data_IF_985215899249
#
_entry.id   IF_985215899249
#
_cell.length_a   1.000
_cell.length_b   1.000
_cell.length_c   1.000
_cell.angle_alpha   90.00
_cell.angle_beta   90.00
_cell.angle_gamma   90.00
#
_symmetry.space_group_name_H-M   'P 1'
#
loop_
_entity.id
_entity.type
_entity.pdbx_description
1 polymer ?
#
# COMPACT_ATOMS: atom_id res chain seq x y z
N UNK A 1 -14.91 14.63 -13.92
CA UNK A 1 -14.26 13.74 -12.82
C UNK A 1 -14.65 12.13 -13.15
N UNK A 2 -13.84 11.56 -13.64
CA UNK A 2 -14.03 10.28 -13.89
C UNK A 2 -14.08 9.89 -12.73
N UNK A 3 -14.87 8.64 -12.54
CA UNK A 3 -14.56 7.26 -11.44
C UNK A 3 -13.23 6.44 -11.52
N UNK A 4 -12.61 7.16 -10.43
CA UNK A 4 -10.95 5.92 -10.18
C UNK A 4 -11.42 4.42 -9.83
N UNK A 5 -11.98 3.67 -10.85
CA UNK A 5 -12.20 2.72 -10.92
C UNK A 5 -11.17 1.98 -9.99
N UNK A 6 -10.91 1.37 -9.09
CA UNK A 6 -10.33 0.28 -8.03
C UNK A 6 -9.72 -0.77 -8.86
N UNK A 7 -10.59 -1.21 -10.02
CA UNK A 7 -10.21 -2.44 -10.81
C UNK A 7 -8.82 -2.68 -11.47
N UNK A 8 -7.66 -2.03 -11.90
CA UNK A 8 -7.03 -2.05 -12.67
C UNK A 8 -5.17 -2.18 -11.75
N UNK A 9 -5.46 -1.93 -10.99
CA UNK A 9 -4.19 -1.96 -9.69
C UNK A 9 -3.84 -3.24 -9.84
N UNK A 10 -5.02 -3.76 -9.40
CA UNK A 10 -5.45 -5.15 -8.49
C UNK A 10 -4.84 -6.91 -10.12
N UNK A 11 -5.50 -6.07 -11.21
CA UNK A 11 -4.77 -7.46 -11.87
C UNK A 11 -3.33 -7.96 -11.97
N UNK A 12 -2.51 -7.05 -11.17
CA UNK A 12 -1.18 -7.28 -10.83
C UNK A 12 -1.08 -8.16 -9.51
N UNK A 13 -1.47 -7.94 -8.38
CA UNK A 13 -1.66 -9.05 -7.53
C UNK A 13 -2.05 -10.04 -7.39
N UNK A 14 -2.94 -10.36 -8.94
CA UNK A 14 -3.31 -12.06 -9.01
C UNK A 14 -2.14 -12.91 -9.56
N UNK A 15 -1.05 -12.52 -9.68
CA UNK A 15 -0.52 -13.48 -9.69
C UNK A 15 0.92 -13.94 -8.84
N UNK A 16 1.05 -13.06 -7.89
CA UNK A 16 1.96 -13.35 -6.60
C UNK A 16 1.69 -14.26 -5.37
N UNK A 17 0.65 -14.10 -5.39
CA UNK A 17 0.35 -14.79 -3.82
C UNK A 17 -0.79 -16.29 -3.95
N UNK A 18 -0.66 -17.20 -4.63
CA UNK A 18 -1.66 -18.48 -5.05
C UNK A 18 -1.23 -19.53 -4.17
N UNK A 19 0.42 -19.25 -4.03
CA UNK A 19 1.02 -20.25 -3.33
C UNK A 19 1.45 -19.80 -1.53
N UNK A 20 1.05 -19.36 -1.44
CA UNK A 20 1.06 -19.04 0.64
C UNK A 20 -0.74 -19.28 1.21
N UNK A 21 -2.07 -19.88 0.41
CA UNK A 21 -2.81 -19.61 0.59
C UNK A 21 -3.27 -21.34 1.26
N UNK A 22 -3.57 -21.57 2.46
CA UNK A 22 -4.64 -22.44 3.31
C UNK A 22 -4.26 -21.87 4.78
N UNK A 23 -4.95 -22.22 5.81
CA UNK A 23 -5.59 -21.67 6.97
C UNK A 23 -5.41 -20.05 7.87
N UNK A 24 -6.27 -19.74 7.39
CA UNK A 24 -7.23 -18.84 8.56
C UNK A 24 -9.09 -18.91 8.47
N UNK A 25 -9.63 -19.57 8.66
CA UNK A 25 -11.14 -19.59 8.63
C UNK A 25 -11.51 -18.17 9.15
N UNK A 26 -12.51 -17.86 8.02
CA UNK A 26 -13.20 -16.66 8.81
C UNK A 26 -14.13 -16.93 9.10
N UNK A 27 -14.38 -16.00 10.47
CA UNK A 27 -15.38 -15.65 11.38
C UNK A 27 -16.24 -14.91 10.96
N UNK A 28 -17.90 -15.09 10.58
CA UNK A 28 -18.35 -14.16 10.19
C UNK A 28 -18.25 -12.62 11.34
N UNK A 29 -18.54 -11.83 11.06
CA UNK A 29 -18.07 -10.08 11.18
C UNK A 29 -19.62 -9.59 11.87
N UNK A 30 -19.95 -9.33 13.28
CA UNK A 30 -21.17 -8.74 13.44
C UNK A 30 -21.42 -7.15 13.96
N UNK A 31 -22.62 -6.87 13.93
CA UNK A 31 -23.53 -5.43 14.10
C UNK A 31 -22.63 -5.15 15.02
N UNK A 32 -21.25 -4.91 15.41
CA UNK A 32 -21.38 -3.57 16.69
C UNK A 32 -20.14 -2.44 15.84
N UNK A 33 -20.66 -1.33 16.27
CA UNK A 33 -19.58 -0.28 15.89
C UNK A 33 -17.88 -0.74 15.75
N UNK A 34 -17.64 -0.84 15.12
CA UNK A 34 -16.71 -1.91 15.37
C UNK A 34 -15.31 -0.83 15.35
N UNK A 35 -14.95 -1.54 16.77
CA UNK A 35 -13.32 -0.52 16.59
C UNK A 35 -12.49 -1.76 16.42
N UNK A 36 -11.78 -0.90 14.56
CA UNK A 36 -11.05 -1.56 14.40
C UNK A 36 -9.53 -1.42 14.82
N UNK A 37 -9.15 -0.12 15.45
CA UNK A 37 -7.67 -0.11 16.61
C UNK A 37 -7.61 -1.13 17.38
N UNK A 38 -8.44 -1.52 18.28
CA UNK A 38 -8.47 -3.04 18.98
C UNK A 38 -8.13 -4.59 18.67
N UNK A 39 -8.33 -4.41 17.10
CA UNK A 39 -7.78 -5.46 16.77
C UNK A 39 -6.64 -5.01 15.95
N UNK A 40 -6.31 -4.20 15.86
CA UNK A 40 -4.65 -3.81 15.03
C UNK A 40 -3.95 -3.88 16.33
N UNK A 41 -4.39 -3.53 17.31
CA UNK A 41 -3.47 -3.78 18.51
C UNK A 41 -3.05 -5.10 19.44
N UNK A 42 -4.01 -5.95 18.96
CA UNK A 42 -3.93 -7.37 19.24
C UNK A 42 -2.71 -7.74 18.10
N UNK A 43 -2.54 -7.15 16.81
CA UNK A 43 -1.30 -7.72 16.14
C UNK A 43 -0.17 -7.35 16.54
N UNK A 44 0.12 -5.88 17.51
CA UNK A 44 0.80 -5.07 17.96
C UNK A 44 1.26 -5.76 19.23
N UNK A 45 0.34 -6.43 19.93
CA UNK A 45 0.98 -6.60 21.39
C UNK A 45 1.78 -7.98 21.81
N UNK A 46 1.52 -9.03 20.40
CA UNK A 46 3.26 -9.39 20.77
C UNK A 46 4.34 -9.56 20.14
N UNK A 47 4.52 -8.14 19.41
CA UNK A 47 5.64 -7.79 18.70
C UNK A 47 6.75 -7.10 19.51
N UNK A 48 8.40 -7.35 18.87
CA UNK A 48 9.37 -6.84 19.98
C UNK A 48 9.15 -5.76 19.24
N UNK A 49 9.19 -4.35 20.05
CA UNK A 49 9.42 -2.69 19.00
C UNK A 49 10.85 -2.61 19.14
N UNK A 50 11.58 -1.72 18.24
CA UNK A 50 12.64 -1.28 18.24
C UNK A 50 12.87 -0.23 16.95
N UNK A 51 12.45 1.09 17.61
CA UNK A 51 12.21 2.25 16.59
C UNK A 51 14.11 2.28 15.86
N UNK A 52 15.43 1.88 16.21
CA UNK A 52 15.95 1.38 15.75
C UNK A 52 16.22 0.99 14.40
N UNK A 53 15.77 -0.22 14.28
CA UNK A 53 15.48 -1.50 13.53
C UNK A 53 14.79 -0.92 12.19
N UNK A 54 15.20 -0.85 11.55
CA UNK A 54 15.05 -0.33 9.86
C UNK A 54 14.66 -1.36 8.94
N UNK A 55 14.73 -2.74 9.53
CA UNK A 55 14.48 -4.02 8.38
C UNK A 55 13.04 -4.22 8.27
N UNK A 56 12.01 -3.47 9.12
CA UNK A 56 10.67 -3.88 8.19
C UNK A 56 10.43 -2.78 7.26
N UNK A 57 11.25 -0.81 7.45
CA UNK A 57 10.60 -0.18 6.20
C UNK A 57 11.44 -0.30 5.39
N UNK A 58 12.68 -0.85 5.51
CA UNK A 58 13.79 -1.03 4.24
C UNK A 58 13.12 -2.35 2.82
N UNK A 59 12.16 -3.09 4.20
CA UNK A 59 11.36 -4.19 3.09
C UNK A 59 10.24 -3.51 2.41
N UNK A 60 9.63 -2.29 3.29
CA UNK A 60 8.32 -1.81 2.28
C UNK A 60 8.95 -1.09 1.35
N UNK A 61 10.61 -0.26 1.56
CA UNK A 61 10.91 0.55 0.38
C UNK A 61 11.12 -0.68 -0.92
N UNK A 62 11.74 -1.88 -0.62
CA UNK A 62 12.20 -2.88 -1.24
C UNK A 62 10.70 -3.29 -2.49
N UNK A 63 9.37 -3.25 -1.86
CA UNK A 63 8.27 -3.84 -2.22
C UNK A 63 7.71 -2.57 -2.83
N UNK A 64 7.72 -1.46 -2.26
CA UNK A 64 7.32 -0.33 -3.60
C UNK A 64 8.51 -0.48 -4.68
N UNK A 65 9.25 -0.09 -4.84
CA UNK A 65 10.46 -0.85 -5.74
C UNK A 65 10.35 -1.34 -6.84
N UNK A 66 9.76 -2.90 -6.28
CA UNK A 66 9.28 -3.95 -7.27
C UNK A 66 8.14 -3.98 -7.68
N UNK A 67 7.22 -3.43 -7.46
CA UNK A 67 6.18 -3.70 -7.56
C UNK A 67 5.51 -2.27 -8.17
N UNK A 68 5.42 -1.27 -7.63
CA UNK A 68 5.19 -0.22 -8.46
C UNK A 68 5.83 1.38 -8.47
N UNK A 69 7.07 0.80 -8.41
CA UNK A 69 7.83 1.68 -9.22
C UNK A 69 8.61 1.47 -10.50
N UNK A 70 8.72 0.24 -10.50
CA UNK A 70 9.56 -0.48 -11.61
C UNK A 70 8.41 -0.15 -13.04
N UNK A 71 9.20 0.38 -14.07
CA UNK A 71 8.35 0.41 -15.49
C UNK A 71 7.71 -0.19 -16.06
N UNK A 72 7.80 -1.81 -16.03
CA UNK A 72 6.80 -2.94 -16.33
C UNK A 72 7.13 -3.64 -15.14
N UNK A 73 5.09 -3.91 -15.01
CA UNK A 73 5.10 -4.97 -14.01
C UNK A 73 5.77 -6.20 -13.69
N UNK A 74 6.04 -6.61 -12.85
CA UNK A 74 6.88 -7.72 -12.70
C UNK A 74 6.54 -8.41 -11.24
N UNK A 75 7.21 -9.39 -11.01
CA UNK A 75 6.51 -10.35 -9.47
C UNK A 75 8.33 -9.81 -9.37
N UNK A 76 8.25 -9.81 -7.57
CA UNK A 76 8.99 -9.76 -6.58
C UNK A 76 10.04 -10.22 -6.85
N UNK A 77 11.33 -8.87 -6.92
CA UNK A 77 12.96 -9.46 -6.96
C UNK A 77 12.87 -10.72 -5.66
N UNK A 78 14.31 -11.40 -6.32
CA UNK A 78 14.76 -12.64 -5.48
C UNK A 78 14.88 -11.80 -4.10
N UNK A 79 15.64 -11.03 -3.81
CA UNK A 79 15.96 -10.31 -2.73
C UNK A 79 14.90 -10.06 -1.99
N UNK A 80 13.50 -9.46 -2.76
CA UNK A 80 12.70 -9.06 -1.81
C UNK A 80 12.41 -10.24 -0.82
N UNK A 81 11.81 -11.28 -2.37
CA UNK A 81 11.60 -12.24 -1.16
C UNK A 81 12.05 -13.04 0.10
N UNK A 82 13.25 -13.49 -0.60
CA UNK A 82 14.63 -13.56 0.64
C UNK A 82 14.88 -12.86 1.54
N UNK A 83 14.32 -11.66 1.77
CA UNK A 83 14.30 -10.80 2.67
C UNK A 83 13.10 -11.06 3.18
N UNK A 84 11.91 -10.85 3.05
CA UNK A 84 10.75 -11.49 3.48
C UNK A 84 10.66 -12.57 4.30
N UNK A 85 11.07 -13.77 3.32
CA UNK A 85 11.26 -15.23 3.98
C UNK A 85 12.62 -15.03 5.19
N UNK A 86 13.52 -14.38 5.21
CA UNK A 86 14.44 -14.64 6.64
C UNK A 86 14.14 -13.54 7.48
N UNK A 87 13.08 -12.60 7.30
CA UNK A 87 12.46 -11.72 8.54
C UNK A 87 11.42 -12.53 9.06
N UNK A 88 10.47 -13.05 8.12
CA UNK A 88 9.69 -13.99 8.77
C UNK A 88 9.69 -15.35 9.66
N UNK A 89 11.30 -16.09 9.27
CA UNK A 89 11.65 -16.96 9.89
C UNK A 89 12.50 -16.69 11.35
N UNK A 90 12.70 -15.53 11.63
CA UNK A 90 13.67 -15.10 12.46
C UNK A 90 12.61 -14.33 13.41
N UNK A 91 12.68 -15.53 14.79
CA UNK A 91 11.70 -15.06 16.07
C UNK A 91 11.98 -14.00 16.77
N UNK A 92 13.60 -13.24 16.53
CA UNK A 92 14.01 -11.98 17.47
C UNK A 92 13.50 -11.13 16.60
N UNK A 93 12.71 -11.07 15.52
CA UNK A 93 12.56 -9.93 14.12
C UNK A 93 11.86 -8.87 15.20
N UNK A 94 12.31 -7.58 15.01
CA UNK A 94 11.44 -5.83 15.62
C UNK A 94 10.59 -6.04 14.39
N UNK A 95 9.80 -4.96 15.20
CA UNK A 95 8.56 -4.21 14.39
C UNK A 95 8.24 -4.98 13.36
N UNK A 96 8.06 -6.61 13.88
CA UNK A 96 7.15 -7.98 12.77
C UNK A 96 5.56 -6.97 12.67
N UNK A 97 4.95 -6.64 13.97
CA UNK A 97 3.30 -5.83 13.72
C UNK A 97 3.16 -5.42 12.10
N UNK A 98 4.32 -4.63 11.77
CA UNK A 98 4.33 -3.49 10.58
C UNK A 98 4.18 -4.16 9.82
N UNK A 99 5.07 -5.15 9.38
CA UNK A 99 4.79 -5.73 8.18
C UNK A 99 3.49 -7.01 8.08
N UNK A 100 3.08 -7.40 9.50
CA UNK A 100 1.71 -8.08 9.41
C UNK A 100 0.31 -7.23 8.98
N UNK A 101 0.14 -5.85 9.15
CA UNK A 101 -0.46 -5.31 9.05
C UNK A 101 -0.60 -4.38 7.54
N UNK A 102 0.69 -4.22 7.18
CA UNK A 102 0.72 -4.55 5.89
C UNK A 102 0.46 -5.22 4.66
N UNK A 103 0.76 -6.98 5.43
CA UNK A 103 0.23 -8.18 4.80
C UNK A 103 -1.01 -8.00 4.81
N UNK A 104 -1.48 -7.92 5.50
CA UNK A 104 -3.14 -7.83 6.33
C UNK A 104 -3.72 -6.80 5.17
N UNK A 105 -3.34 -5.48 4.61
CA UNK A 105 -3.83 -4.78 4.20
C UNK A 105 -4.05 -5.17 2.57
N UNK A 106 -2.66 -5.85 2.29
CA UNK A 106 -2.41 -6.61 0.59
C UNK A 106 -3.76 -7.46 0.76
N UNK A 107 -3.60 -8.57 1.90
CA UNK A 107 -4.58 -9.94 1.76
C UNK A 107 -6.47 -9.19 1.34
N UNK A 108 -6.76 -7.85 2.17
CA UNK A 108 -7.82 -7.65 2.54
C UNK A 108 -8.44 -7.05 1.24
N UNK A 109 -7.52 -6.20 0.07
CA UNK A 109 -7.45 -5.80 -1.17
C UNK A 109 -7.96 -6.77 -1.86
N UNK A 110 -6.91 -7.65 -1.73
CA UNK A 110 -6.96 -9.15 -2.94
C UNK A 110 -8.00 -9.49 -2.82
N UNK A 111 -8.89 -9.99 -1.74
CA UNK A 111 -9.79 -10.77 -1.18
C UNK A 111 -10.90 -10.79 -2.00
N UNK A 112 -11.27 -9.06 -1.47
CA UNK A 112 -12.81 -8.30 -2.10
C UNK A 112 -12.87 -8.20 -3.14
N UNK A 113 -11.42 -8.27 -4.01
CA UNK A 113 -11.74 -8.16 -5.43
C UNK A 113 -11.88 -9.81 -6.50
N UNK A 114 -10.85 -10.57 -5.23
CA UNK A 114 -11.41 -11.80 -6.31
C UNK A 114 -12.98 -12.50 -5.61
N UNK A 115 -13.81 -11.76 -4.36
CA UNK A 115 -14.63 -12.19 -3.97
C UNK A 115 -15.43 -11.73 -5.21
N UNK A 116 -15.77 -10.47 -5.63
CA UNK A 116 -16.12 -9.64 -6.69
C UNK A 116 -17.71 -9.03 -5.76
N UNK A 117 -17.04 -8.29 -4.45
CA UNK A 117 -18.01 -7.62 -3.53
C UNK A 117 -17.29 -6.38 -3.51
N UNK A 118 -18.30 -5.94 -2.83
CA UNK A 118 -17.95 -4.29 -2.79
C UNK A 118 -16.97 -4.27 -0.81
N UNK A 119 -15.36 -3.70 -1.32
CA UNK A 119 -15.03 -3.17 -0.04
C UNK A 119 -15.49 -2.52 0.88
N UNK A 120 -15.41 -3.11 2.07
CA UNK A 120 -15.28 -2.36 3.42
C UNK A 120 -14.58 -1.19 3.38
N UNK A 121 -14.89 0.13 2.10
CA UNK A 121 -13.87 1.09 1.96
C UNK A 121 -13.15 1.84 3.73
N UNK A 122 -14.34 1.67 4.95
CA UNK A 122 -13.71 1.92 6.22
C UNK A 122 -13.09 1.70 6.95
N UNK A 123 -12.80 -0.08 6.77
CA UNK A 123 -11.90 -1.09 6.95
C UNK A 123 -10.62 -0.85 6.48
N UNK A 124 -10.53 -0.33 5.13
CA UNK A 124 -9.44 -0.38 4.48
C UNK A 124 -8.72 1.42 4.48
N UNK A 125 -9.58 2.39 5.30
CA UNK A 125 -9.00 3.51 5.43
C UNK A 125 -8.55 3.21 6.89
N UNK A 126 -9.39 2.65 7.70
CA UNK A 126 -8.48 2.43 9.32
C UNK A 126 -7.54 1.47 9.18
N UNK A 127 -6.92 0.81 8.65
CA UNK A 127 -6.18 -0.01 8.84
C UNK A 127 -5.31 0.66 8.05
N UNK A 128 -4.85 1.29 7.03
CA UNK A 128 -3.98 1.79 6.42
C UNK A 128 -3.65 3.30 7.54
N UNK A 129 -4.88 3.57 7.85
CA UNK A 129 -4.01 5.21 8.81
C UNK A 129 -3.55 4.29 10.01
N UNK A 130 -4.22 3.39 10.64
CA UNK A 130 -3.35 2.85 11.76
C UNK A 130 -1.99 2.62 11.39
N UNK A 131 -1.61 2.11 10.41
CA UNK A 131 -0.08 1.36 9.74
C UNK A 131 0.71 2.82 9.45
N UNK A 132 0.41 3.66 8.87
CA UNK A 132 1.04 5.02 8.44
C UNK A 132 0.89 5.70 10.21
N UNK A 133 0.13 5.92 11.19
CA UNK A 133 0.86 6.27 12.49
C UNK A 133 1.63 5.65 12.99
N UNK A 134 1.85 4.23 12.93
CA UNK A 134 2.75 3.27 13.56
C UNK A 134 4.26 3.22 12.83
N UNK A 135 4.64 3.22 11.22
CA UNK A 135 5.53 4.04 10.69
C UNK A 135 6.05 5.48 10.70
N UNK A 136 5.50 6.17 11.45
CA UNK A 136 5.51 7.77 11.79
C UNK A 136 6.08 7.58 13.44
N UNK A 137 5.70 6.71 14.02
CA UNK A 137 6.02 6.36 15.97
C UNK A 137 7.08 6.11 15.61
N UNK A 138 7.45 5.00 14.65
CA UNK A 138 8.71 4.11 14.86
C UNK A 138 9.77 5.31 13.95
N UNK A 139 9.44 5.55 13.17
CA UNK A 139 10.73 5.67 12.11
C UNK A 139 10.58 7.14 11.49
N UNK A 140 9.39 8.24 12.10
CA UNK A 140 9.33 9.42 11.92
C UNK A 140 8.77 9.89 10.44
N UNK A 141 8.76 8.39 9.47
CA UNK A 141 8.38 9.04 8.09
C UNK A 141 7.46 7.59 7.71
N UNK A 142 7.03 7.77 6.95
CA UNK A 142 6.03 6.34 6.05
C UNK A 142 7.13 5.80 4.76
N UNK A 143 7.12 4.56 3.86
CA UNK A 143 7.52 4.40 3.36
C UNK A 143 6.55 5.49 2.49
N UNK A 144 6.91 5.46 0.65
CA UNK A 144 6.36 5.75 -0.55
C UNK A 144 4.96 5.06 -0.79
N UNK A 145 5.13 3.64 -1.04
CA UNK A 145 3.89 2.79 -1.15
C UNK A 145 2.89 2.87 0.07
N UNK A 146 3.13 3.30 1.51
CA UNK A 146 2.02 3.65 2.04
C UNK A 146 1.49 5.13 1.97
N UNK A 147 1.82 6.26 1.02
CA UNK A 147 1.00 7.27 0.86
C UNK A 147 0.50 6.98 -0.11
N UNK A 148 1.05 5.80 -1.07
CA UNK A 148 -0.07 5.36 -2.36
C UNK A 148 -1.18 4.68 -2.06
N UNK A 149 -1.46 4.07 -1.12
CA UNK A 149 -2.13 2.85 -0.59
C UNK A 149 -3.19 3.75 0.27
N UNK A 150 -3.09 4.68 0.87
CA UNK A 150 -3.47 5.44 1.91
C UNK A 150 -4.63 6.57 0.69
N UNK A 151 -3.76 6.90 -0.48
CA UNK A 151 -4.60 7.40 -1.07
C UNK A 151 -5.55 7.08 -1.91
N UNK A 152 -4.94 5.61 -1.94
CA UNK A 152 -6.56 4.86 -2.86
C UNK A 152 -7.13 4.37 -1.80
N UNK A 153 -7.17 4.27 -0.48
CA UNK A 153 -8.39 3.77 0.01
C UNK A 153 -9.36 4.88 0.83
N UNK A 154 -8.59 6.17 0.54
CA UNK A 154 -9.67 7.64 0.53
C UNK A 154 -10.17 7.78 -0.30
N UNK A 155 -9.99 7.44 -1.60
CA UNK A 155 -10.40 7.51 -3.02
C UNK A 155 -11.76 6.32 -2.91
N UNK A 156 -11.31 4.99 -2.38
CA UNK A 156 -12.32 3.81 -2.39
C UNK A 156 -13.03 4.06 -2.13
N UNK A 157 -12.97 5.03 -0.17
CA UNK A 157 -14.07 5.67 0.14
C UNK A 157 -14.90 7.22 -0.45
N UNK A 158 -14.53 7.61 -1.30
CA UNK A 158 -14.76 8.79 -2.02
C UNK A 158 -14.39 9.82 -1.56
N UNK A 159 -13.50 10.06 -0.21
CA UNK A 159 -13.12 11.22 0.17
C UNK A 159 -12.00 11.70 -0.48
N UNK A 160 -12.24 12.11 -1.54
CA UNK A 160 -11.45 12.71 -2.83
C UNK A 160 -10.40 14.02 -2.64
N UNK A 161 -10.81 14.56 -1.88
CA UNK A 161 -10.33 15.68 -1.15
C UNK A 161 -8.75 15.06 -0.27
N UNK A 162 -8.86 14.47 1.01
CA UNK A 162 -8.16 14.09 1.76
C UNK A 162 -7.43 13.31 0.77
N UNK A 163 -7.31 12.50 0.08
CA UNK A 163 -6.83 11.73 -0.93
C UNK A 163 -5.87 12.48 -1.77
N UNK A 164 -6.41 13.64 -2.54
CA UNK A 164 -5.25 14.55 -3.22
C UNK A 164 -4.37 15.12 -2.38
N UNK A 165 -4.99 15.16 -1.44
CA UNK A 165 -3.81 16.42 -0.12
C UNK A 165 -2.73 14.86 0.22
N UNK A 166 -2.94 13.70 0.54
CA UNK A 166 -2.23 12.43 1.07
C UNK A 166 -1.31 12.27 -0.27
N UNK A 167 -2.13 12.73 -1.64
CA UNK A 167 -0.71 12.47 -2.90
C UNK A 167 0.28 13.21 -2.94
N UNK A 168 -0.07 14.58 -2.55
CA UNK A 168 0.61 15.95 -3.02
C UNK A 168 2.00 16.01 -1.64
N UNK A 169 1.48 15.40 -0.53
CA UNK A 169 2.26 15.08 0.55
C UNK A 169 3.30 14.02 0.25
N UNK A 170 2.87 13.68 -0.45
CA UNK A 170 3.73 12.09 -0.59
C UNK A 170 4.72 12.55 -1.80
N UNK A 171 4.10 13.41 -2.87
CA UNK A 171 4.87 13.70 -4.02
C UNK A 171 5.91 14.79 -3.04
N UNK A 172 5.61 15.29 -2.09
CA UNK A 172 6.70 16.58 -1.85
C UNK A 172 7.78 15.62 -1.09
N UNK A 173 7.33 14.56 -0.49
CA UNK A 173 8.42 13.59 0.29
C UNK A 173 9.19 12.51 -0.35
N UNK A 174 8.52 12.40 -1.41
CA UNK A 174 9.25 11.60 -2.90
C UNK A 174 8.52 11.84 -4.22
N UNK A 175 9.54 13.22 -4.74
CA UNK A 175 9.08 13.65 -5.95
C UNK A 175 9.69 12.77 -7.21
N UNK A 176 10.46 11.64 -6.77
CA UNK A 176 11.22 10.95 -7.75
C UNK A 176 9.74 9.44 -7.49
N UNK A 177 8.89 9.27 -6.87
CA UNK A 177 7.97 8.21 -6.54
C UNK A 177 7.02 8.58 -8.09
N UNK A 178 7.09 7.65 -8.85
CA UNK A 178 6.19 7.79 -10.67
C UNK A 178 4.72 7.83 -10.32
N UNK A 179 4.35 6.59 -9.34
CA UNK A 179 2.89 6.29 -8.95
C UNK A 179 2.47 7.84 -8.07
N UNK A 180 3.25 8.83 -7.01
CA UNK A 180 2.73 9.77 -6.85
C UNK A 180 2.70 10.87 -7.81
N UNK A 181 3.92 11.21 -8.62
CA UNK A 181 3.42 11.93 -9.78
C UNK A 181 2.41 11.81 -10.61
N UNK A 182 1.98 10.45 -11.07
CA UNK A 182 0.73 10.34 -11.95
C UNK A 182 -0.24 10.66 -10.64
N UNK A 183 -1.10 10.53 -9.51
CA UNK A 183 -2.06 10.61 -8.95
C UNK A 183 -1.52 11.97 -8.65
N UNK A 184 -0.66 12.44 -8.28
CA UNK A 184 -0.36 14.25 -8.41
C UNK A 184 -1.04 15.10 -9.39
N UNK A 185 -0.37 14.36 -10.53
CA UNK A 185 -1.24 14.85 -11.82
C UNK A 185 -2.52 14.86 -12.23
N UNK A 186 -3.23 13.71 -11.58
CA UNK A 186 -4.38 13.40 -12.11
C UNK A 186 -5.56 13.95 -10.93
N UNK A 187 -4.80 14.56 -9.55
CA UNK A 187 -5.86 15.16 -8.91
C UNK A 187 -5.26 16.78 -9.30
N UNK A 188 -4.36 17.46 -9.66
CA UNK A 188 -4.00 18.73 -9.62
C UNK A 188 -4.19 19.40 -10.81
N UNK A 189 -3.73 18.37 -12.08
CA UNK A 189 -3.81 18.96 -13.54
C UNK A 189 -2.59 19.32 -13.21
N UNK A 190 -1.50 19.61 -12.94
CA UNK A 190 -0.78 20.31 -13.05
C UNK A 190 0.52 20.06 -14.44
N UNK A 191 0.46 20.56 -14.81
CA UNK A 191 1.01 20.17 -16.87
C UNK A 191 2.78 20.11 -16.39
N UNK A 192 3.36 20.44 -15.71
CA UNK A 192 4.65 20.29 -15.21
C UNK A 192 5.28 19.31 -14.96
N UNK A 193 4.20 18.52 -14.18
CA UNK A 193 4.59 16.70 -13.31
C UNK A 193 3.75 16.01 -14.67
N UNK A 194 2.70 16.11 -15.65
CA UNK A 194 2.59 15.93 -16.61
C UNK A 194 3.63 15.85 -17.79
N UNK A 195 4.01 16.62 -18.22
CA UNK A 195 5.66 16.91 -18.57
C UNK A 195 6.26 16.21 -18.53
N UNK A 196 6.87 15.95 -17.22
CA UNK A 196 8.00 14.93 -16.62
C UNK A 196 7.52 13.48 -16.78
N UNK A 197 6.36 13.41 -16.77
CA UNK A 197 5.53 11.64 -16.39
C UNK A 197 6.13 11.27 -17.90
N UNK A 198 5.14 11.90 -18.82
CA UNK A 198 5.95 12.18 -20.24
C UNK A 198 7.16 11.81 -21.14
N UNK A 199 8.06 12.66 -20.69
CA UNK A 199 9.25 12.82 -20.89
C UNK A 199 10.08 11.76 -20.56
N UNK A 200 10.17 11.22 -19.15
CA UNK A 200 10.92 10.54 -18.34
C UNK A 200 10.77 9.02 -18.05
N UNK A 201 8.81 9.42 -17.75
CA UNK A 201 8.29 8.01 -17.61
C UNK A 201 7.36 7.44 -18.25
N UNK A 202 7.24 7.75 -19.67
CA UNK A 202 5.93 7.40 -20.40
C UNK A 202 5.83 5.78 -20.37
N UNK A 203 7.01 4.85 -20.35
CA UNK A 203 6.73 3.43 -20.53
C UNK A 203 6.37 3.04 -19.31
N UNK A 204 6.10 3.46 -17.97
CA UNK A 204 5.86 2.80 -16.93
C UNK A 204 4.48 2.77 -17.27
N UNK A 205 4.18 1.37 -16.63
CA UNK A 205 2.87 0.83 -16.01
C UNK A 205 1.76 1.89 -15.95
N UNK A 206 1.85 2.71 -15.19
CA UNK A 206 0.61 3.05 -14.06
C UNK A 206 0.31 4.54 -15.50
N UNK A 207 1.32 4.85 -15.54
CA UNK A 207 1.46 5.99 -16.69
C UNK A 207 0.53 5.60 -18.30
N UNK A 208 0.58 4.49 -18.97
CA UNK A 208 -0.05 3.75 -19.49
C UNK A 208 -1.12 3.39 -19.11
N UNK A 209 -2.00 2.98 -18.12
CA UNK A 209 -2.67 2.56 -17.63
C UNK A 209 -3.62 3.47 -17.65
N UNK A 210 -2.97 4.71 -16.93
CA UNK A 210 -4.10 5.80 -17.01
C UNK A 210 -4.07 6.77 -18.24
N UNK A 211 -3.69 6.31 -19.11
CA UNK A 211 -3.74 6.98 -20.63
C UNK A 211 -2.95 8.46 -20.46
N UNK A 212 -2.13 8.63 -19.56
CA UNK A 212 -1.56 10.10 -19.75
C UNK A 212 -1.32 10.56 -20.54
N UNK A 213 -1.33 11.15 -22.00
CA UNK A 213 -1.12 12.09 -22.75
C UNK A 213 -0.75 13.49 -22.76
#
# INVERSE_FOLDING_TARGET
>A
MGKLNAHNIVSMVKSILISFLLFCGLEAFSQNPINYDEQFDKIKEKAKIDKTDTTVYNLLNRFFEDVLQVEKQQMLSEETIKGLQTFYADPEAKNRFVLDLFMTYQQYVTDVQLAGKPANTKYQVALIDYLDQELKELFGNSPAIIYIYRMEAYNADKQYEISNQIAMYGLQSYPEAVPLKVYGYLGSKDENIKNDLLKNHANHWLVIERKIK
#
